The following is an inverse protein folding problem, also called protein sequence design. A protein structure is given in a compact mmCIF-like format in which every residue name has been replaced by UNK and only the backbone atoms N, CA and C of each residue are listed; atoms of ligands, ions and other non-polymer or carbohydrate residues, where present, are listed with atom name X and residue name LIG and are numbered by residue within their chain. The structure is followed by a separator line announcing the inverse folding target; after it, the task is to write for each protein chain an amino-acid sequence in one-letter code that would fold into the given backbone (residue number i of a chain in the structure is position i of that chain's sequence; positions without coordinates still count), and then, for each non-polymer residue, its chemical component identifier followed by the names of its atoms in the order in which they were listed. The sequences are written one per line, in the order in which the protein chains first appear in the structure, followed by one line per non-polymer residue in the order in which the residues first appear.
data_IF_705737491451
#
_entry.id   IF_705737491451
#
_cell.length_a   1.000
_cell.length_b   1.000
_cell.length_c   1.000
_cell.angle_alpha   90.00
_cell.angle_beta   90.00
_cell.angle_gamma   90.00
#
_symmetry.space_group_name_H-M   'P 1'
#
loop_
_entity.id
_entity.type
_entity.pdbx_description
1 polymer ?
#
# COMPACT_ATOMS: atom_id res chain seq x y z
N UNK A 1 0.43 -15.50 9.76
CA UNK A 1 0.39 -13.92 10.40
C UNK A 1 1.80 -13.42 10.38
N UNK A 2 2.89 -14.52 11.23
CA UNK A 2 4.06 -14.26 11.15
C UNK A 2 4.79 -13.92 10.02
N UNK A 3 4.51 -14.79 8.87
CA UNK A 3 5.20 -14.55 7.44
C UNK A 3 5.05 -13.30 6.68
N UNK A 4 4.01 -12.64 6.73
CA UNK A 4 3.50 -11.59 5.94
C UNK A 4 4.27 -10.46 7.02
N UNK A 5 4.52 -10.17 7.65
CA UNK A 5 4.29 -9.19 8.43
C UNK A 5 6.56 -9.12 8.64
N UNK A 6 7.13 -10.42 8.64
CA UNK A 6 8.31 -10.83 8.34
C UNK A 6 8.82 -9.84 6.79
N UNK A 7 8.03 -10.05 5.87
CA UNK A 7 8.34 -9.61 4.67
C UNK A 7 7.95 -8.27 4.31
N UNK A 8 7.06 -7.68 5.05
CA UNK A 8 6.67 -6.11 5.12
C UNK A 8 7.86 -5.33 6.11
N UNK A 9 8.10 -6.02 6.97
CA UNK A 9 9.67 -5.51 7.76
C UNK A 9 10.52 -5.33 7.01
N UNK A 10 10.78 -6.15 6.23
CA UNK A 10 12.04 -6.61 5.32
C UNK A 10 12.19 -5.52 4.06
N UNK A 11 10.67 -5.35 3.66
CA UNK A 11 10.81 -4.23 2.27
C UNK A 11 10.58 -2.90 2.97
N UNK A 12 9.93 -2.65 4.20
CA UNK A 12 10.12 -1.31 4.84
C UNK A 12 11.92 -0.76 4.85
N UNK A 13 12.35 -1.76 5.70
CA UNK A 13 13.93 -1.91 5.88
C UNK A 13 14.76 -1.51 4.60
N UNK A 14 14.61 -2.37 3.28
CA UNK A 14 14.83 -1.99 2.32
C UNK A 14 14.77 -0.72 1.50
N UNK A 15 13.66 -0.57 1.27
CA UNK A 15 12.86 1.16 0.72
C UNK A 15 13.85 1.95 1.59
N UNK A 16 13.72 2.11 2.71
CA UNK A 16 14.23 3.35 3.80
C UNK A 16 15.59 2.98 3.72
N UNK A 17 16.64 2.01 3.14
CA UNK A 17 17.85 2.27 2.46
C UNK A 17 18.52 2.60 1.43
N UNK A 18 17.10 2.80 0.90
CA UNK A 18 17.45 3.72 -0.60
C UNK A 18 17.85 5.05 -0.45
N UNK A 19 19.18 5.23 -1.31
CA UNK A 19 19.92 6.19 -2.10
C UNK A 19 18.94 7.93 -1.72
N UNK A 20 19.01 8.94 -1.16
CA UNK A 20 18.50 9.87 -1.31
C UNK A 20 17.75 10.49 -2.35
N UNK A 21 18.99 10.15 -3.24
CA UNK A 21 18.26 10.92 -4.53
C UNK A 21 17.72 9.94 -5.47
N UNK A 22 17.72 8.76 -4.98
CA UNK A 22 16.27 7.94 -5.42
C UNK A 22 15.38 8.59 -5.98
N UNK A 23 14.77 7.88 -7.25
CA UNK A 23 13.88 8.90 -7.94
C UNK A 23 12.23 8.24 -6.68
N UNK A 24 12.52 6.85 -6.47
CA UNK A 24 11.26 6.28 -5.92
C UNK A 24 10.92 7.21 -4.35
N UNK A 25 11.46 8.34 -3.63
CA UNK A 25 11.06 9.10 -2.95
C UNK A 25 10.30 9.73 -3.21
N UNK A 26 10.22 10.97 -4.78
CA UNK A 26 9.61 11.28 -5.42
C UNK A 26 8.03 11.12 -5.94
N UNK A 27 8.14 8.87 -6.16
CA UNK A 27 7.03 8.78 -6.31
C UNK A 27 6.30 8.52 -5.22
N UNK A 28 7.00 8.64 -4.02
CA UNK A 28 6.66 8.09 -2.54
C UNK A 28 5.32 9.49 -2.17
N UNK A 29 6.34 10.51 -2.23
CA UNK A 29 5.83 11.95 -1.34
C UNK A 29 3.94 12.00 -2.68
N UNK A 30 4.47 12.02 -4.14
CA UNK A 30 3.25 11.83 -4.88
C UNK A 30 2.03 11.02 -4.40
N UNK A 31 2.48 9.57 -4.25
CA UNK A 31 1.61 9.16 -3.59
C UNK A 31 1.26 9.04 -1.88
N UNK A 32 1.54 9.81 -1.52
CA UNK A 32 1.49 10.32 -0.14
C UNK A 32 0.31 11.37 -0.29
N UNK A 33 0.75 12.52 -1.32
CA UNK A 33 0.22 13.50 -1.31
C UNK A 33 -1.75 12.82 -2.24
N UNK A 34 -1.76 11.84 -3.16
CA UNK A 34 -2.63 11.16 -3.47
C UNK A 34 -3.99 10.21 -2.22
N UNK A 35 -2.95 9.79 -1.08
CA UNK A 35 -3.53 9.46 -0.28
C UNK A 35 -4.43 10.70 0.95
N UNK A 36 -3.36 11.44 1.15
CA UNK A 36 -3.70 12.71 1.81
C UNK A 36 -5.11 13.09 1.20
N UNK A 37 -5.18 13.29 -0.30
CA UNK A 37 -6.49 13.96 -1.20
C UNK A 37 -7.65 12.77 -0.98
N UNK A 38 -7.51 11.70 -1.22
CA UNK A 38 -8.61 10.62 -0.82
C UNK A 38 -8.91 10.39 0.16
N UNK A 39 -7.83 10.61 1.73
CA UNK A 39 -8.65 10.25 2.71
C UNK A 39 -9.97 11.75 3.30
N UNK A 40 -9.50 12.77 2.70
CA UNK A 40 -10.57 14.19 2.63
C UNK A 40 -12.05 13.81 2.03
N UNK A 41 -11.90 12.77 0.98
CA UNK A 41 -12.78 12.42 -0.46
C UNK A 41 -13.51 11.40 0.22
N UNK A 42 -12.74 10.77 1.34
CA UNK A 42 -12.86 8.91 1.33
C UNK A 42 -14.47 8.63 1.33
N UNK A 43 -15.43 9.40 2.35
CA UNK A 43 -16.66 9.35 2.21
C UNK A 43 -17.67 8.95 1.33
N UNK A 44 -16.88 9.49 0.08
CA UNK A 44 -17.86 9.27 -1.14
C UNK A 44 -17.37 8.65 -2.40
N UNK A 45 -15.35 8.97 -2.49
CA UNK A 45 -14.62 8.31 -3.29
C UNK A 45 -13.76 6.76 -2.92
N UNK A 46 -14.77 6.21 -1.94
CA UNK A 46 -13.60 5.49 -1.50
C UNK A 46 -13.39 4.32 -2.28
N UNK A 47 -14.32 4.04 -3.35
CA UNK A 47 -13.82 2.62 -4.29
C UNK A 47 -12.71 2.97 -4.75
N UNK A 48 -12.19 4.14 -5.05
CA UNK A 48 -10.57 4.84 -5.73
C UNK A 48 -9.68 4.06 -5.11
N UNK A 49 -9.83 3.88 -4.05
CA UNK A 49 -8.48 3.34 -2.70
C UNK A 49 -7.61 1.98 -3.24
N UNK A 50 -8.54 0.75 -3.63
CA UNK A 50 -8.09 -0.23 -4.68
C UNK A 50 -7.04 -0.10 -5.28
N UNK A 51 -6.80 1.25 -6.32
CA UNK A 51 -5.95 1.34 -7.37
C UNK A 51 -4.87 1.74 -6.53
N UNK A 52 -5.08 2.88 -5.84
CA UNK A 52 -4.52 3.99 -4.79
C UNK A 52 -3.67 2.77 -4.22
N UNK A 53 -4.24 2.13 -3.34
CA UNK A 53 -3.17 0.86 -2.28
C UNK A 53 -2.70 -0.38 -3.79
N UNK A 54 -2.70 -0.85 -4.97
CA UNK A 54 -2.41 -1.47 -5.37
C UNK A 54 -1.21 -0.42 -5.68
N UNK A 55 -0.94 0.58 -6.45
CA UNK A 55 0.45 1.68 -6.91
C UNK A 55 1.04 1.70 -5.65
N UNK A 56 0.81 1.74 -4.38
CA UNK A 56 1.45 2.13 -3.31
C UNK A 56 2.21 0.87 -3.13
N UNK A 57 1.86 -0.56 -2.93
CA UNK A 57 2.62 -1.41 -2.58
C UNK A 57 3.16 -1.83 -3.79
N UNK A 58 3.13 -1.63 -5.53
CA UNK A 58 3.69 -2.11 -6.01
C UNK A 58 5.60 -0.75 -6.00
N UNK A 59 4.78 0.23 -5.70
CA UNK A 59 6.02 1.41 -4.89
C UNK A 59 7.27 0.09 -3.96
N UNK A 60 6.52 0.32 -3.02
CA UNK A 60 7.21 -0.83 -2.28
C UNK A 60 7.94 -1.46 -2.52
N UNK A 61 7.73 -2.43 -3.57
CA UNK A 61 7.88 -3.74 -3.46
C UNK A 61 9.55 -3.35 -5.28
N UNK A 62 8.74 -2.34 -5.75
CA UNK A 62 10.19 -1.99 -6.89
C UNK A 62 11.32 -1.92 -5.73
N UNK A 63 11.10 -0.84 -4.73
CA UNK A 63 12.03 -0.37 -3.97
C UNK A 63 13.61 -1.58 -3.24
N UNK A 64 12.51 -2.87 -2.67
CA UNK A 64 12.85 -3.99 -1.83
C UNK A 64 13.68 -4.57 -2.95
N UNK A 65 13.68 -4.51 -4.01
CA UNK A 65 14.15 -5.72 -5.39
C UNK A 65 14.35 -7.21 -4.96
N UNK A 66 13.66 -7.42 -3.87
CA UNK A 66 13.67 -9.22 -3.55
C UNK A 66 12.71 -10.23 -4.13
N UNK A 67 13.07 -10.61 -5.03
CA UNK A 67 11.94 -11.21 -6.18
C UNK A 67 11.10 -12.19 -5.41
N UNK A 68 11.46 -12.94 -3.98
CA UNK A 68 10.50 -13.55 -3.44
C UNK A 68 9.52 -12.99 -2.97
N UNK A 69 9.89 -11.68 -2.39
CA UNK A 69 8.65 -10.62 -1.88
C UNK A 69 7.09 -10.23 -2.99
N UNK A 70 8.19 -10.13 -4.28
CA UNK A 70 7.27 -9.66 -5.30
C UNK A 70 6.00 -11.17 -5.64
N UNK A 71 6.72 -12.24 -5.20
CA UNK A 71 5.99 -13.52 -6.29
C UNK A 71 4.71 -13.96 -4.57
N UNK A 72 5.31 -13.35 -3.67
CA UNK A 72 4.38 -13.95 -2.73
C UNK A 72 3.34 -12.43 -2.19
N UNK A 73 3.53 -11.25 -2.89
CA UNK A 73 2.44 -10.23 -2.26
C UNK A 73 2.01 -10.20 -4.27
N UNK A 74 1.90 -10.82 -4.95
CA UNK A 74 1.02 -10.79 -5.75
C UNK A 74 -0.25 -12.09 -5.13
N UNK A 75 0.11 -12.48 -4.54
CA UNK A 75 -0.94 -13.64 -3.96
C UNK A 75 -1.44 -12.95 -2.78
N UNK A 76 -0.78 -12.16 -1.98
CA UNK A 76 -1.86 -11.32 -1.16
C UNK A 76 -2.76 -10.24 -1.74
N UNK A 77 -2.32 -9.77 -2.66
CA UNK A 77 -2.91 -8.52 -3.43
C UNK A 77 -4.13 -9.54 -4.12
N UNK A 78 -3.88 -10.53 -4.69
CA UNK A 78 -4.81 -11.51 -5.37
C UNK A 78 -5.84 -11.78 -3.96
N UNK A 79 -5.60 -11.96 -2.99
CA UNK A 79 -6.41 -12.27 -1.48
C UNK A 79 -7.56 -11.19 -1.19
N UNK A 80 -6.71 -10.56 -0.98
CA UNK A 80 -7.25 -8.74 -1.23
C UNK A 80 -8.64 -8.61 -1.94
N UNK A 81 -8.01 -8.59 -2.86
CA UNK A 81 -8.62 -8.01 -3.96
C UNK A 81 -9.89 -9.04 -3.81
N UNK A 82 -9.74 -10.53 -4.01
CA UNK A 82 -10.72 -11.33 -4.09
C UNK A 82 -11.97 -11.10 -2.69
N UNK A 83 -11.40 -10.76 -1.41
CA UNK A 83 -11.89 -10.22 -0.30
C UNK A 83 -12.56 -9.22 -0.22
N UNK A 84 -11.79 -8.09 -0.66
CA UNK A 84 -12.68 -6.69 -0.97
C UNK A 84 -13.81 -6.97 -1.54
N UNK A 85 -13.78 -7.89 -2.78
CA UNK A 85 -15.29 -8.11 -3.71
C UNK A 85 -16.43 -9.27 -3.06
N UNK A 86 -15.65 -9.52 -1.91
CA UNK A 86 -16.83 -10.55 -1.40
C UNK A 86 -17.65 -9.97 -0.01
N UNK A 87 -17.47 -8.80 0.41
CA UNK A 87 -18.26 -8.29 1.74
C UNK A 87 -18.05 -7.05 1.79
N UNK A 88 -19.08 -6.11 0.43
CA UNK A 88 -19.13 -5.03 0.14
C UNK A 88 -19.83 -3.78 1.63
N UNK A 89 -20.69 -5.08 2.54
CA UNK A 89 -21.06 -4.44 3.63
C UNK A 89 -20.16 -3.44 4.59
N UNK A 90 -18.92 -3.10 4.76
CA UNK A 90 -18.56 -2.16 4.82
C UNK A 90 -16.64 -1.44 4.42
N UNK A 91 -17.10 -1.57 3.22
CA UNK A 91 -16.11 -1.76 2.27
C UNK A 91 -15.59 0.16 2.62
N UNK A 92 -16.40 1.08 3.24
CA UNK A 92 -15.85 2.28 3.14
C UNK A 92 -15.25 2.44 4.43
N UNK A 93 -16.03 1.78 5.19
CA UNK A 93 -15.00 2.21 6.52
C UNK A 93 -13.85 1.22 7.04
N UNK A 94 -13.69 0.30 6.42
CA UNK A 94 -12.44 -0.50 5.67
C UNK A 94 -11.26 0.70 5.31
N UNK A 95 -11.81 1.20 4.27
CA UNK A 95 -10.84 1.78 3.32
C UNK A 95 -10.15 3.15 4.25
N UNK A 96 -11.43 3.42 5.10
CA UNK A 96 -11.06 4.22 5.53
C UNK A 96 -9.89 4.41 6.84
N UNK A 97 -9.69 2.96 7.53
CA UNK A 97 -8.69 2.82 8.30
C UNK A 97 -7.63 2.62 7.37
N UNK A 98 -7.95 2.04 6.44
CA UNK A 98 -6.54 1.53 5.90
C UNK A 98 -6.13 2.69 4.59
N UNK A 99 -6.37 3.81 4.44
CA UNK A 99 -5.71 5.06 4.22
C UNK A 99 -5.02 5.36 5.17
N UNK A 100 -5.65 5.48 6.30
CA UNK A 100 -5.15 6.14 7.70
C UNK A 100 -3.66 5.40 8.14
N UNK A 101 -3.72 3.96 7.71
CA UNK A 101 -2.27 3.08 8.11
C UNK A 101 -1.28 3.17 7.01
N UNK A 102 -1.70 3.43 5.86
CA UNK A 102 -0.91 3.87 4.85
C UNK A 102 -0.16 5.53 5.24
N UNK A 103 -1.13 6.60 5.44
CA UNK A 103 -0.33 7.87 5.89
C UNK A 103 0.46 7.58 6.89
N UNK A 104 0.41 6.57 8.18
CA UNK A 104 1.34 6.43 9.06
C UNK A 104 2.55 5.68 9.21
N UNK A 105 2.43 4.55 7.65
CA UNK A 105 3.35 4.27 7.32
C UNK A 105 4.36 5.00 6.62
N UNK A 106 3.87 6.28 5.88
CA UNK A 106 4.80 6.92 5.30
C UNK A 106 5.75 8.06 5.77
N UNK A 107 4.85 8.53 6.82
CA UNK A 107 5.23 9.42 7.95
C UNK A 107 6.42 9.21 8.96
#
# INVERSE_FOLDING_TARGET
TEIREMFELRSAAAFAALPEDSPVWADLDRLEDEHQRLAREIAVRFSEFSELDERFHRLIHRASHNRFIVDFYDVIAMIFHYHYQWNKAQERERNEVAVQEHLAYIA
#
